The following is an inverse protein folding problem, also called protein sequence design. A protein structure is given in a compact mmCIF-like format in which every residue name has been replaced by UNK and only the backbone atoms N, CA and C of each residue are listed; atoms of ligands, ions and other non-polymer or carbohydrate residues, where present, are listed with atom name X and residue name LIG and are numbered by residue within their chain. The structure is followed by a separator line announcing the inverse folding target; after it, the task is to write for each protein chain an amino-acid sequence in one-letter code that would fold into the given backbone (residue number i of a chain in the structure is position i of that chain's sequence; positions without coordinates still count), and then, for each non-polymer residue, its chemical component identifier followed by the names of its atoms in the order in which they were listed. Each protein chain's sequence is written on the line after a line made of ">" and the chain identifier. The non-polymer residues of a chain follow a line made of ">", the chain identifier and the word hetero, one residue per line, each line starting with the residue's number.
data_IF_897207819409
#
_entry.id   IF_897207819409
#
_cell.length_a   1.000
_cell.length_b   1.000
_cell.length_c   1.000
_cell.angle_alpha   90.00
_cell.angle_beta   90.00
_cell.angle_gamma   90.00
#
_symmetry.space_group_name_H-M   'P 1'
#
loop_
_entity.id
_entity.type
_entity.pdbx_description
1 polymer ?
#
# COMPACT_ATOMS: atom_id res chain seq x y z
N UNK A 1 -8.33 -34.89 -4.18
CA UNK A 1 -8.00 -33.35 -3.85
C UNK A 1 -7.12 -32.71 -4.36
N UNK A 2 -7.33 -31.47 -4.58
CA UNK A 2 -6.21 -30.53 -5.59
C UNK A 2 -4.83 -30.34 -4.83
N UNK A 3 -4.28 -30.32 -5.44
CA UNK A 3 -2.32 -29.79 -4.72
C UNK A 3 -2.79 -28.78 -3.62
N UNK A 4 -2.02 -28.16 -2.69
CA UNK A 4 -1.93 -27.30 -1.95
C UNK A 4 -0.90 -26.36 -2.58
N UNK A 5 -1.83 -25.18 -3.04
CA UNK A 5 -0.64 -24.05 -3.79
C UNK A 5 -0.19 -23.03 -2.46
N UNK A 6 1.17 -22.57 -2.86
CA UNK A 6 1.83 -21.65 -2.11
C UNK A 6 0.58 -20.29 -2.02
N UNK A 7 1.13 -19.25 -0.60
CA UNK A 7 0.31 -18.01 -1.01
C UNK A 7 1.31 -16.47 -1.11
N UNK A 8 1.27 -16.15 -2.06
CA UNK A 8 1.75 -14.67 -1.96
C UNK A 8 1.68 -13.96 -0.83
N UNK A 9 2.76 -12.72 -0.27
CA UNK A 9 2.68 -11.93 0.64
C UNK A 9 3.33 -10.80 0.22
N UNK A 10 2.87 -9.86 -0.05
CA UNK A 10 4.14 -9.15 -0.78
C UNK A 10 5.15 -8.38 0.83
N UNK A 11 6.69 -8.26 0.07
CA UNK A 11 7.47 -8.13 1.09
C UNK A 11 7.54 -6.84 1.71
N UNK A 12 7.80 -7.23 3.06
CA UNK A 12 7.34 -5.75 4.13
C UNK A 12 8.81 -5.26 4.71
N UNK A 13 9.74 -5.81 3.91
CA UNK A 13 11.34 -5.21 3.83
C UNK A 13 12.03 -4.71 3.47
N UNK A 14 12.74 -3.71 2.99
CA UNK A 14 13.88 -3.86 2.20
C UNK A 14 15.36 -4.79 2.44
N UNK A 15 15.77 -5.23 1.49
CA UNK A 15 16.94 -6.00 1.37
C UNK A 15 18.29 -5.28 1.86
N UNK A 16 18.21 -3.85 1.63
CA UNK A 16 19.67 -2.78 1.96
C UNK A 16 19.32 -2.57 3.50
N UNK A 17 18.33 -2.96 3.85
CA UNK A 17 18.34 -2.51 5.17
C UNK A 17 18.49 -3.81 6.23
N UNK A 18 17.58 -4.95 5.78
CA UNK A 18 17.67 -6.20 6.40
C UNK A 18 18.03 -7.15 5.61
N UNK A 19 19.56 -7.23 5.26
CA UNK A 19 20.43 -8.66 4.06
C UNK A 19 19.73 -9.88 4.38
N UNK A 20 19.37 -10.54 5.74
CA UNK A 20 19.50 -11.84 6.14
C UNK A 20 17.80 -11.94 6.17
N UNK A 21 16.96 -11.09 6.43
CA UNK A 21 15.67 -11.46 6.34
C UNK A 21 14.76 -10.68 5.38
N UNK A 22 13.30 -11.64 5.85
CA UNK A 22 12.33 -10.89 4.94
C UNK A 22 11.11 -10.64 5.32
N UNK A 23 10.44 -9.70 5.78
CA UNK A 23 9.34 -9.52 6.60
C UNK A 23 7.81 -9.26 5.48
N UNK A 24 6.61 -9.82 6.86
CA UNK A 24 5.69 -9.93 5.92
C UNK A 24 5.07 -9.46 6.98
N UNK A 25 3.75 -8.65 5.83
CA UNK A 25 2.70 -8.31 6.67
C UNK A 25 1.21 -9.04 6.80
N UNK A 26 1.01 -9.86 7.58
CA UNK A 26 0.01 -11.41 7.54
C UNK A 26 -1.35 -11.13 8.16
N UNK A 27 -2.35 -10.65 7.08
CA UNK A 27 -3.54 -10.99 7.80
C UNK A 27 -3.99 -12.57 8.38
N UNK A 28 -4.03 -12.82 9.40
CA UNK A 28 -4.64 -13.99 9.76
C UNK A 28 -6.17 -14.10 10.10
N UNK A 29 -6.48 -15.16 8.43
CA UNK A 29 -8.02 -15.65 7.87
C UNK A 29 -8.73 -16.39 9.04
N UNK A 30 -9.46 -15.92 10.07
CA UNK A 30 -10.64 -16.75 11.19
C UNK A 30 -12.00 -16.01 10.48
N UNK A 31 -12.86 -17.16 10.43
CA UNK A 31 -14.23 -17.32 10.12
C UNK A 31 -15.13 -17.63 10.91
N UNK A 32 -16.42 -17.94 11.07
CA UNK A 32 -17.09 -19.04 11.17
C UNK A 32 -17.73 -19.41 10.19
N UNK A 33 -17.84 -20.82 9.71
CA UNK A 33 -18.70 -21.13 9.19
C UNK A 33 -19.45 -22.80 9.38
N UNK A 34 -20.61 -22.76 8.92
CA UNK A 34 -21.47 -24.11 9.82
C UNK A 34 -20.95 -24.58 11.02
N UNK A 35 -21.39 -23.66 11.54
CA UNK A 35 -21.47 -23.82 13.25
C UNK A 35 -19.80 -23.67 13.74
N UNK A 36 -19.24 -24.32 12.95
CA UNK A 36 -17.78 -23.98 13.37
C UNK A 36 -16.65 -23.00 12.87
N UNK A 37 -15.80 -22.94 13.60
CA UNK A 37 -14.11 -21.75 13.24
C UNK A 37 -13.97 -22.82 12.05
N UNK A 38 -13.15 -21.71 11.38
CA UNK A 38 -12.79 -21.83 10.03
C UNK A 38 -11.38 -21.06 9.78
N UNK A 39 -10.60 -21.55 8.91
CA UNK A 39 -9.28 -20.48 9.27
C UNK A 39 -8.45 -20.76 7.63
N UNK A 40 -7.99 -19.58 7.74
CA UNK A 40 -7.20 -19.46 6.62
C UNK A 40 -5.56 -20.30 6.46
N UNK A 41 -5.36 -21.71 5.67
CA UNK A 41 -4.26 -22.55 5.85
C UNK A 41 -2.99 -22.25 6.10
N UNK A 42 -2.68 -20.78 5.02
CA UNK A 42 -1.20 -20.59 5.50
C UNK A 42 -1.27 -19.46 6.42
N UNK A 43 -2.18 -18.44 6.22
CA UNK A 43 -2.25 -17.30 7.17
C UNK A 43 -2.20 -17.68 8.71
N UNK A 44 -3.06 -18.69 9.11
CA UNK A 44 -3.15 -19.06 10.41
C UNK A 44 -2.27 -20.30 10.53
N UNK A 45 -1.29 -20.90 9.59
CA UNK A 45 0.31 -21.76 9.62
C UNK A 45 1.09 -20.46 10.48
N UNK A 46 1.48 -19.33 9.91
CA UNK A 46 2.26 -18.42 9.92
C UNK A 46 2.37 -18.15 11.15
N UNK A 47 1.10 -17.47 11.74
CA UNK A 47 0.40 -17.23 12.63
C UNK A 47 0.06 -18.03 14.31
N UNK A 48 -0.01 -19.20 13.91
CA UNK A 48 -0.76 -19.80 15.41
C UNK A 48 0.72 -21.14 15.49
N UNK A 49 1.31 -21.40 14.47
CA UNK A 49 2.27 -22.90 14.16
C UNK A 49 3.50 -22.80 14.20
N UNK A 50 3.95 -21.94 13.89
CA UNK A 50 5.67 -21.63 13.82
C UNK A 50 6.34 -20.60 14.63
N UNK A 51 6.60 -20.99 15.44
CA UNK A 51 7.53 -20.79 16.63
C UNK A 51 8.98 -19.89 16.00
N UNK A 52 9.21 -19.46 16.87
CA UNK A 52 10.51 -18.81 17.28
C UNK A 52 11.88 -19.77 16.47
N UNK A 53 12.60 -20.06 15.72
CA UNK A 53 13.41 -21.27 15.41
C UNK A 53 12.84 -21.79 14.32
N UNK A 54 11.63 -22.14 14.04
CA UNK A 54 11.00 -22.94 12.91
C UNK A 54 11.37 -22.55 11.88
N UNK A 55 11.86 -23.85 10.79
CA UNK A 55 11.66 -23.67 9.38
C UNK A 55 10.50 -23.92 8.06
N UNK A 56 10.35 -22.34 7.87
CA UNK A 56 9.18 -22.36 6.50
C UNK A 56 9.77 -22.78 5.19
N UNK A 57 9.16 -23.02 4.60
CA UNK A 57 9.78 -23.05 3.35
C UNK A 57 8.83 -21.78 2.58
N UNK A 58 10.18 -21.37 2.06
CA UNK A 58 9.91 -19.89 1.54
C UNK A 58 10.49 -20.02 -0.04
N UNK A 59 9.85 -18.99 -1.09
CA UNK A 59 10.42 -18.57 -2.19
C UNK A 59 10.01 -17.39 -2.39
N UNK A 60 11.23 -16.69 -3.33
CA UNK A 60 10.88 -15.32 -3.91
C UNK A 60 9.95 -15.42 -5.45
N UNK A 61 8.81 -14.56 -5.04
CA UNK A 61 8.21 -14.44 -6.56
C UNK A 61 8.50 -12.76 -7.36
N UNK A 62 9.58 -12.82 -7.87
CA UNK A 62 9.82 -11.40 -8.55
C UNK A 62 8.49 -10.77 -9.09
N UNK A 63 8.58 -9.35 -9.08
CA UNK A 63 7.56 -8.36 -9.32
C UNK A 63 7.53 -7.11 -9.96
N UNK A 64 8.54 -7.40 -11.47
CA UNK A 64 8.66 -6.23 -11.68
C UNK A 64 8.11 -5.08 -12.23
N UNK A 65 7.15 -5.23 -11.94
CA UNK A 65 5.77 -4.36 -12.17
C UNK A 65 5.48 -3.14 -11.60
N UNK A 66 5.87 -3.93 -9.69
CA UNK A 66 6.13 -3.06 -8.51
C UNK A 66 7.11 -2.66 -8.13
N UNK A 67 8.14 -1.45 -8.47
CA UNK A 67 9.16 -1.23 -8.20
C UNK A 67 9.40 0.11 -7.91
N UNK A 68 10.35 0.80 -7.08
CA UNK A 68 10.37 2.01 -6.31
C UNK A 68 11.15 2.74 -8.39
N UNK A 69 11.20 3.95 -8.33
CA UNK A 69 11.48 5.02 -9.25
C UNK A 69 12.90 4.58 -9.56
N UNK A 70 13.44 4.88 -10.47
CA UNK A 70 14.84 4.31 -11.31
C UNK A 70 15.93 5.74 -10.70
N UNK A 71 15.10 6.50 -10.54
CA UNK A 71 15.71 8.04 -10.05
C UNK A 71 14.90 8.41 -8.55
N UNK A 72 16.17 8.59 -7.73
CA UNK A 72 16.00 8.75 -6.03
C UNK A 72 15.51 10.09 -6.25
N UNK A 73 15.35 10.77 -6.95
CA UNK A 73 14.45 12.15 -6.77
C UNK A 73 13.38 11.96 -7.54
N UNK A 74 12.88 10.95 -7.86
CA UNK A 74 11.35 10.97 -8.09
C UNK A 74 10.66 10.83 -7.08
N UNK A 75 9.24 11.76 -6.51
CA UNK A 75 8.65 11.90 -5.06
C UNK A 75 7.32 10.39 -5.93
N UNK A 76 7.22 9.87 -5.12
CA UNK A 76 6.29 8.77 -4.88
C UNK A 76 4.99 9.06 -3.73
N UNK A 77 3.99 8.90 -4.41
CA UNK A 77 2.44 8.46 -3.79
C UNK A 77 2.05 7.06 -3.52
N UNK A 78 1.62 6.69 -2.21
CA UNK A 78 1.63 5.54 -2.00
C UNK A 78 0.61 5.14 -0.87
N UNK A 79 -0.49 4.26 -1.80
CA UNK A 79 -1.70 4.15 -1.29
C UNK A 79 -2.16 2.90 -0.58
N UNK A 80 -2.27 2.57 0.52
CA UNK A 80 -2.24 1.54 1.47
C UNK A 80 -3.36 1.26 1.99
N UNK A 81 -4.20 -0.20 1.89
CA UNK A 81 -5.07 -0.18 3.19
C UNK A 81 -4.75 -1.38 3.68
N UNK A 82 -5.10 -1.82 4.97
CA UNK A 82 -4.63 -3.30 5.70
C UNK A 82 -3.36 -3.39 5.30
N UNK A 83 -3.57 -4.53 5.03
CA UNK A 83 -2.30 -5.66 4.87
C UNK A 83 -1.79 -5.09 3.25
N UNK A 84 -2.03 -4.21 2.68
CA UNK A 84 -1.75 -3.34 1.61
C UNK A 84 -0.64 -2.26 1.91
N UNK A 85 -0.61 -2.12 3.04
CA UNK A 85 0.73 -1.29 3.62
C UNK A 85 2.48 -2.26 3.66
N UNK A 86 2.15 -3.45 3.27
CA UNK A 86 3.18 -4.08 3.47
C UNK A 86 4.53 -3.08 2.15
N UNK A 87 4.44 -3.54 1.14
CA UNK A 87 5.32 -3.17 -0.40
C UNK A 87 6.15 -1.32 0.38
N UNK A 88 5.00 -0.84 1.26
CA UNK A 88 5.21 0.57 1.40
C UNK A 88 5.96 0.43 2.28
N UNK A 89 6.20 -0.35 3.46
CA UNK A 89 7.16 -0.47 4.77
C UNK A 89 8.76 -0.65 4.12
N UNK A 90 8.83 -1.95 3.15
CA UNK A 90 9.77 -1.85 2.26
C UNK A 90 10.53 -0.68 1.24
N UNK A 91 9.44 0.45 0.39
CA UNK A 91 9.66 1.30 -0.04
C UNK A 91 10.41 2.20 1.13
N UNK A 92 9.83 2.82 2.00
CA UNK A 92 9.88 3.43 2.86
C UNK A 92 11.46 3.39 3.36
N UNK A 93 11.47 2.11 4.03
CA UNK A 93 13.10 1.92 4.52
C UNK A 93 14.13 1.55 3.41
N UNK A 94 14.16 1.30 1.97
CA UNK A 94 14.86 1.31 1.19
C UNK A 94 15.44 3.31 0.51
N UNK A 95 14.42 3.59 0.33
CA UNK A 95 14.87 4.86 0.41
C UNK A 95 15.02 5.61 1.44
N UNK A 96 14.75 5.99 2.38
CA UNK A 96 15.60 6.42 3.63
C UNK A 96 17.40 5.58 3.50
N UNK A 97 17.37 5.06 3.80
CA UNK A 97 18.83 3.96 3.60
C UNK A 97 19.73 4.24 2.12
N UNK A 98 18.69 4.84 1.30
CA UNK A 98 19.72 5.36 0.04
C UNK A 98 19.76 6.68 -0.23
N UNK A 99 19.18 7.45 1.07
CA UNK A 99 19.18 8.76 1.24
C UNK A 99 18.51 9.32 -0.03
N UNK A 100 17.28 9.15 -0.03
CA UNK A 100 16.43 9.20 -1.60
C UNK A 100 16.13 10.78 -1.44
N UNK A 101 16.59 11.55 -2.24
CA UNK A 101 15.79 13.23 -2.53
C UNK A 101 14.22 13.39 -2.50
N UNK A 102 14.04 12.02 -3.13
CA UNK A 102 12.29 12.42 -3.65
C UNK A 102 11.18 12.02 -2.26
N UNK A 103 10.25 13.00 -2.58
CA UNK A 103 9.70 12.77 -1.33
C UNK A 103 8.96 11.66 -1.05
N UNK A 104 8.15 11.15 -0.22
CA UNK A 104 7.20 9.98 0.13
C UNK A 104 6.20 10.39 0.91
N UNK A 105 5.27 9.74 0.21
CA UNK A 105 3.68 10.40 0.73
C UNK A 105 2.83 8.74 0.89
N UNK A 106 2.52 8.46 2.43
CA UNK A 106 1.37 7.53 2.29
C UNK A 106 0.10 7.90 2.67
N UNK A 107 -0.77 7.23 2.29
CA UNK A 107 -1.95 7.34 2.63
C UNK A 107 -2.43 6.00 3.32
N UNK A 108 -2.97 5.82 4.48
CA UNK A 108 -3.17 4.48 4.53
C UNK A 108 -4.59 4.65 5.50
N UNK A 109 -5.14 3.11 5.34
CA UNK A 109 -6.58 3.16 6.01
C UNK A 109 -7.08 1.78 6.50
N UNK A 110 -7.50 2.00 7.50
CA UNK A 110 -8.11 0.63 8.40
C UNK A 110 -9.11 0.68 9.20
N UNK A 111 -9.87 -0.29 10.01
CA UNK A 111 -10.86 0.50 10.72
C UNK A 111 -10.86 1.42 11.91
N UNK A 112 -9.66 1.09 12.94
CA UNK A 112 -9.18 1.89 14.35
C UNK A 112 -7.98 2.06 14.41
N UNK A 113 -8.33 3.58 14.70
CA UNK A 113 -6.73 3.98 14.65
C UNK A 113 -5.79 3.19 16.08
N UNK A 114 -7.22 3.27 17.04
CA UNK A 114 -5.98 2.25 18.45
C UNK A 114 -5.68 0.79 17.91
N UNK A 115 -6.39 0.32 17.34
CA UNK A 115 -6.04 -1.18 17.26
C UNK A 115 -5.30 -1.59 16.31
N UNK A 116 -5.34 -0.98 14.83
CA UNK A 116 -5.31 -1.26 13.55
C UNK A 116 -4.39 -0.44 12.76
N UNK A 117 -3.53 0.54 13.58
CA UNK A 117 -2.75 1.54 12.71
C UNK A 117 -1.35 0.63 12.79
N UNK A 118 -1.57 -0.23 11.91
CA UNK A 118 -0.03 -0.90 11.49
C UNK A 118 1.26 -0.11 10.93
N UNK A 119 1.98 -0.55 11.67
CA UNK A 119 3.69 0.33 12.12
C UNK A 119 3.40 1.43 12.64
N UNK A 120 2.68 1.90 13.56
CA UNK A 120 2.38 3.41 13.68
C UNK A 120 3.53 4.26 14.23
N UNK A 121 4.21 3.40 14.86
CA UNK A 121 5.94 3.87 15.67
C UNK A 121 6.81 4.16 14.75
N UNK A 122 6.94 3.47 13.72
CA UNK A 122 7.48 3.62 12.51
C UNK A 122 7.49 4.60 11.48
N UNK A 123 5.92 4.97 11.12
CA UNK A 123 5.35 6.10 10.16
C UNK A 123 5.70 7.40 10.90
N UNK A 124 5.40 7.41 12.24
CA UNK A 124 5.76 8.93 12.92
C UNK A 124 7.29 8.89 13.03
N UNK A 125 8.47 7.97 12.99
CA UNK A 125 9.58 8.04 13.16
C UNK A 125 9.76 8.82 11.51
N UNK A 126 9.40 8.35 10.57
CA UNK A 126 9.60 8.83 9.28
C UNK A 126 9.38 10.32 8.82
N UNK A 127 8.06 10.46 9.71
CA UNK A 127 7.42 11.93 9.22
C UNK A 127 8.76 12.63 10.17
N UNK A 128 9.15 12.36 11.58
CA UNK A 128 9.43 13.36 12.30
C UNK A 128 11.22 13.35 11.88
N UNK A 129 11.47 12.45 11.15
CA UNK A 129 13.06 12.37 10.78
C UNK A 129 13.21 12.72 9.11
N UNK A 130 11.94 13.03 8.77
CA UNK A 130 11.85 13.60 7.14
C UNK A 130 11.72 12.47 5.81
N UNK A 131 11.70 11.03 6.32
CA UNK A 131 11.42 9.76 5.24
C UNK A 131 10.57 9.28 4.91
N UNK A 132 9.08 10.39 5.83
CA UNK A 132 8.03 10.39 5.18
C UNK A 132 7.70 12.03 4.95
N UNK A 133 7.55 12.57 3.77
CA UNK A 133 7.01 13.91 3.60
C UNK A 133 5.80 14.53 3.92
N UNK A 134 4.46 13.51 3.98
CA UNK A 134 3.31 13.00 4.64
C UNK A 134 2.69 11.98 4.54
N UNK A 135 1.68 11.97 5.76
CA UNK A 135 0.80 10.81 6.33
C UNK A 135 -0.55 11.67 6.41
N UNK A 136 -1.32 10.87 5.55
CA UNK A 136 -2.63 10.81 5.93
C UNK A 136 -3.82 9.58 6.31
N UNK A 137 -4.21 9.49 7.00
CA UNK A 137 -5.02 8.09 7.46
C UNK A 137 -6.13 8.29 7.75
N UNK A 138 -7.00 6.95 7.46
CA UNK A 138 -8.32 7.28 7.27
C UNK A 138 -8.86 5.69 8.03
N UNK A 139 -9.64 6.09 9.23
CA UNK A 139 -10.19 5.54 10.00
C UNK A 139 -11.27 5.01 9.90
N UNK A 140 -11.93 4.17 9.01
CA UNK A 140 -13.62 3.71 8.96
C UNK A 140 -14.59 3.59 9.73
N UNK A 141 -14.27 3.19 10.90
CA UNK A 141 -15.01 2.80 12.31
C UNK A 141 -15.01 3.66 13.35
N UNK A 142 -13.82 4.82 13.45
CA UNK A 142 -13.48 5.74 14.63
C UNK A 142 -14.66 6.57 15.11
N UNK A 143 -15.39 7.05 13.54
CA UNK A 143 -16.96 7.93 13.50
C UNK A 143 -17.89 7.07 12.11
N UNK A 144 -19.26 8.59 12.87
CA UNK A 144 -20.05 7.62 12.32
C UNK A 144 -20.06 7.58 10.98
N UNK A 145 -19.63 8.56 9.50
CA UNK A 145 -19.25 8.62 8.78
C UNK A 145 -18.05 8.03 8.42
N UNK A 146 -18.18 6.77 7.09
CA UNK A 146 -16.98 6.15 7.06
C UNK A 146 -15.66 6.88 5.96
N UNK A 147 -14.72 6.99 6.10
CA UNK A 147 -13.74 7.60 5.92
C UNK A 147 -12.83 6.58 5.36
N UNK A 148 -12.16 6.51 4.14
CA UNK A 148 -11.47 5.75 3.23
C UNK A 148 -10.65 6.43 2.84
N UNK A 149 -9.76 5.74 1.90
CA UNK A 149 -8.03 6.59 1.85
C UNK A 149 -8.59 7.02 0.31
N UNK A 150 -9.64 6.96 -0.39
CA UNK A 150 -10.17 7.81 -1.70
C UNK A 150 -11.08 9.20 -1.18
N UNK A 151 -11.22 8.87 0.01
CA UNK A 151 -12.15 10.13 0.70
C UNK A 151 -10.83 11.41 1.04
N UNK A 152 -9.43 10.63 1.62
CA UNK A 152 -8.33 11.54 1.61
C UNK A 152 -7.37 12.01 0.54
N UNK A 153 -8.09 11.34 -0.41
CA UNK A 153 -7.38 11.47 -2.19
C UNK A 153 -8.08 12.89 -2.45
N UNK A 154 -9.10 12.66 -2.38
CA UNK A 154 -10.32 13.82 -2.70
C UNK A 154 -10.01 15.32 -2.25
N UNK A 155 -9.43 14.98 -0.50
CA UNK A 155 -9.83 16.17 -0.05
C UNK A 155 -8.21 16.66 -0.28
N UNK A 156 -7.49 15.64 -0.57
CA UNK A 156 -5.57 16.63 -0.67
C UNK A 156 -5.60 16.37 -2.66
N UNK A 157 -6.65 17.00 -2.99
CA UNK A 157 -6.75 17.03 -4.92
C UNK A 157 -5.94 17.58 -5.21
N UNK A 158 -6.07 18.69 -4.70
CA UNK A 158 -4.62 19.73 -5.46
C UNK A 158 -2.86 19.22 -5.50
N UNK A 159 -2.83 18.58 -4.09
CA UNK A 159 -1.12 18.33 -3.72
C UNK A 159 -1.28 16.95 -4.68
N UNK A 160 -1.70 16.07 -4.64
CA UNK A 160 -2.26 14.62 -5.49
C UNK A 160 -1.73 15.41 -6.60
N UNK A 161 -2.35 16.06 -6.93
CA UNK A 161 -2.33 16.71 -8.70
C UNK A 161 -1.27 17.54 -9.09
N UNK A 162 -1.04 18.43 -8.08
CA UNK A 162 0.13 18.93 -8.08
C UNK A 162 1.60 18.03 -7.92
N UNK A 163 1.78 17.00 -7.22
CA UNK A 163 2.68 16.00 -7.33
C UNK A 163 2.71 15.09 -9.11
N UNK A 164 1.81 14.84 -9.40
CA UNK A 164 1.50 14.09 -10.56
C UNK A 164 2.16 14.69 -11.39
N UNK A 165 1.88 16.17 -11.79
CA UNK A 165 2.21 17.01 -12.47
C UNK A 165 3.73 17.57 -12.46
N UNK A 166 4.47 17.31 -11.47
CA UNK A 166 5.77 17.08 -11.08
C UNK A 166 6.58 16.06 -11.25
N UNK A 167 5.76 14.86 -12.26
CA UNK A 167 6.71 13.66 -12.32
C UNK A 167 6.45 12.39 -11.14
N UNK A 168 5.90 12.67 -10.59
CA UNK A 168 5.58 11.56 -8.60
C UNK A 168 4.64 10.70 -9.76
N UNK A 169 5.54 9.06 -9.02
CA UNK A 169 4.58 8.08 -9.46
C UNK A 169 3.94 7.46 -7.97
N UNK A 170 2.71 6.93 -8.82
CA UNK A 170 1.72 6.59 -7.40
C UNK A 170 1.38 5.07 -7.67
N UNK A 171 1.21 4.68 -6.45
CA UNK A 171 1.26 3.07 -5.78
C UNK A 171 0.09 2.97 -5.41
N UNK A 172 -0.68 1.77 -5.70
CA UNK A 172 -1.78 1.07 -5.02
C UNK A 172 -1.20 -0.39 -4.65
N UNK A 173 -1.73 -0.57 -3.71
CA UNK A 173 -1.63 -2.23 -2.72
C UNK A 173 -2.61 -2.33 -1.61
N UNK A 174 -3.40 -3.55 -1.91
CA UNK A 174 -4.25 -4.18 -0.82
C UNK A 174 -5.42 -4.61 -1.75
N UNK A 175 -7.18 -4.68 -0.90
CA UNK A 175 -8.01 -5.16 -1.77
C UNK A 175 -8.33 -4.83 -3.02
N UNK A 176 -8.63 -5.75 -3.85
CA UNK A 176 -8.47 -5.48 -5.51
C UNK A 176 -9.81 -4.73 -5.63
N UNK A 177 -10.78 -5.35 -4.98
CA UNK A 177 -12.55 -5.54 -5.26
C UNK A 177 -12.71 -3.89 -4.49
N UNK A 178 -12.40 -3.36 -3.57
CA UNK A 178 -12.86 -2.45 -2.88
C UNK A 178 -12.02 -1.11 -2.62
N UNK A 179 -10.32 -1.43 -3.20
CA UNK A 179 -9.42 -0.47 -3.19
C UNK A 179 -9.30 0.52 -4.28
N UNK A 180 -8.84 -0.73 -5.39
CA UNK A 180 -8.36 -0.33 -6.78
C UNK A 180 -9.69 0.22 -7.47
N UNK A 181 -10.79 -0.08 -7.23
CA UNK A 181 -11.64 0.96 -8.31
C UNK A 181 -11.98 2.11 -7.94
N UNK A 182 -12.32 1.81 -6.49
CA UNK A 182 -12.68 3.55 -5.81
C UNK A 182 -11.02 4.36 -5.85
N UNK A 183 -9.63 4.12 -5.08
CA UNK A 183 -8.86 4.78 -5.76
C UNK A 183 -8.81 5.39 -7.39
N UNK A 184 -8.97 4.64 -8.32
CA UNK A 184 -9.16 4.94 -9.72
C UNK A 184 -10.16 5.89 -10.03
N UNK A 185 -11.47 5.63 -9.38
CA UNK A 185 -12.64 6.77 -9.77
C UNK A 185 -12.33 7.97 -8.60
N UNK A 186 -11.85 7.92 -7.59
CA UNK A 186 -11.25 9.03 -6.84
C UNK A 186 -10.11 9.91 -8.00
N UNK A 187 -9.09 9.17 -8.01
CA UNK A 187 -8.11 9.84 -8.87
C UNK A 187 -8.30 10.69 -10.38
N UNK A 188 -9.68 10.01 -10.74
CA UNK A 188 -9.95 10.73 -12.07
C UNK A 188 -10.80 11.38 -11.75
N UNK A 189 -11.07 11.67 -10.42
CA UNK A 189 -12.32 12.95 -10.17
C UNK A 189 -10.94 14.04 -9.91
N UNK A 190 -10.00 13.70 -9.02
CA UNK A 190 -8.71 14.74 -8.69
C UNK A 190 -8.53 15.53 -10.17
N UNK A 191 -8.21 14.74 -11.06
CA UNK A 191 -7.85 15.24 -12.26
C UNK A 191 -8.56 16.26 -13.24
N UNK A 192 -9.88 15.40 -12.92
CA UNK A 192 -10.98 16.14 -13.57
C UNK A 192 -11.16 17.69 -13.15
N UNK A 193 -11.15 17.37 -11.55
CA UNK A 193 -11.26 18.88 -10.92
C UNK A 193 -10.20 19.67 -10.75
N UNK A 194 -9.03 19.13 -10.85
CA UNK A 194 -7.79 20.41 -10.84
C UNK A 194 -7.13 20.37 -12.27
N UNK A 195 -7.54 19.58 -13.22
CA UNK A 195 -7.38 20.30 -14.38
C UNK A 195 -8.01 20.52 -15.50
N UNK A 196 -9.40 21.08 -14.80
CA UNK A 196 -10.77 21.77 -15.71
C UNK A 196 -11.34 20.99 -16.70
N UNK A 197 -10.88 19.17 -16.93
CA UNK A 197 -10.69 17.90 -17.72
C UNK A 197 -12.39 17.90 -17.76
N UNK A 198 -12.93 17.68 -18.65
CA UNK A 198 -13.83 16.72 -18.93
C UNK A 198 -13.83 15.37 -18.12
N UNK A 199 -14.87 13.71 -18.21
CA UNK A 199 -14.57 13.03 -17.26
C UNK A 199 -13.71 12.25 -18.20
N UNK A 200 -13.92 12.77 -19.90
CA UNK A 200 -12.91 11.09 -20.24
C UNK A 200 -11.63 11.69 -20.90
N UNK A 201 -12.00 12.57 -21.05
CA UNK A 201 -10.08 13.47 -20.63
C UNK A 201 -9.23 12.72 -19.38
N UNK A 202 -10.30 13.34 -18.57
CA UNK A 202 -9.26 12.96 -17.25
C UNK A 202 -8.94 11.40 -16.64
N UNK A 203 -10.06 10.95 -17.32
CA UNK A 203 -9.92 9.33 -17.38
C UNK A 203 -8.66 9.04 -18.69
N UNK A 204 -8.69 9.52 -19.13
CA UNK A 204 -8.11 9.10 -20.56
C UNK A 204 -6.24 9.71 -19.86
N UNK A 205 -6.35 10.82 -18.99
CA UNK A 205 -5.21 10.87 -18.41
C UNK A 205 -4.36 9.82 -17.29
N UNK A 206 -5.60 9.53 -16.39
CA UNK A 206 -4.98 8.16 -15.99
C UNK A 206 -4.53 7.01 -16.44
N UNK A 207 -5.21 6.71 -17.84
CA UNK A 207 -4.72 5.87 -18.18
C UNK A 207 -3.49 5.83 -18.84
N UNK A 208 -2.98 7.11 -19.41
CA UNK A 208 -1.84 7.55 -19.69
C UNK A 208 -0.67 7.53 -18.63
N UNK A 209 -0.98 7.57 -17.22
CA UNK A 209 -0.14 7.83 -15.88
C UNK A 209 0.05 5.79 -16.20
N UNK A 210 -0.62 5.19 -16.05
CA UNK A 210 -0.28 3.98 -16.16
C UNK A 210 0.21 3.54 -17.36
N UNK A 211 0.11 3.56 -18.67
CA UNK A 211 1.08 3.63 -19.89
C UNK A 211 2.05 4.01 -19.36
N UNK A 212 2.26 4.60 -18.96
CA UNK A 212 3.89 6.07 -18.43
C UNK A 212 4.64 4.68 -17.34
N UNK A 213 4.22 4.06 -16.68
CA UNK A 213 4.63 3.53 -15.31
C UNK A 213 4.53 4.57 -14.04
N UNK A 214 3.81 5.17 -14.41
CA UNK A 214 3.16 6.11 -13.18
C UNK A 214 2.13 6.15 -12.41
N UNK A 215 1.24 5.13 -12.85
CA UNK A 215 0.43 4.53 -11.75
C UNK A 215 0.60 3.22 -12.01
N UNK A 216 1.39 2.24 -10.83
CA UNK A 216 1.44 1.34 -10.53
C UNK A 216 0.32 0.43 -9.23
N UNK A 217 0.19 -0.77 -9.58
CA UNK A 217 -1.02 -1.55 -8.46
C UNK A 217 -0.56 -2.92 -7.99
N UNK A 218 -0.66 -3.41 -6.97
CA UNK A 218 0.00 -4.91 -6.36
C UNK A 218 -1.47 -5.06 -5.82
N UNK A 219 -2.71 -5.36 -6.34
CA UNK A 219 -3.90 -5.65 -5.76
C UNK A 219 -4.48 -7.12 -5.68
N UNK A 220 -4.83 -7.85 -5.16
CA UNK A 220 -4.67 -9.27 -4.83
C UNK A 220 -6.79 -9.13 -4.46
#
# INVERSE_FOLDING_TARGET
>A
LRPLPSRAYSIASSLLVHPDEVHLTVGAVRYEAFGRQKHGVCSSFLADRVAVGDVARVYVQPNEYFRLPQSTDTDIIMIGAGTGIAPFRAFVEERVELGAAGRNWLLFGNPHFTTDFLYQAEWQQHLKRGGLAKLDVAFSRDQAEKIYVQDRLLENSRDVFGWLENGAQLYVCGDKNRLGGAVQTALTQVVQKEAGLSADEAAAYVKNLRKQRRYLEDVY
#
